data_IF_556017749901
#
_entry.id   IF_556017749901
#
_cell.length_a   1.000
_cell.length_b   1.000
_cell.length_c   1.000
_cell.angle_alpha   90.00
_cell.angle_beta   90.00
_cell.angle_gamma   90.00
#
_symmetry.space_group_name_H-M   'P 1'
#
loop_
_entity.id
_entity.type
_entity.pdbx_description
1 polymer ?
#
# COMPACT_ATOMS: atom_id res chain seq x y z
N UNK A 1 -21.76 3.70 1.19
CA UNK A 1 -20.61 2.78 1.40
C UNK A 1 -21.34 1.51 2.04
N UNK A 2 -20.90 0.59 1.49
CA UNK A 2 -21.51 -1.00 1.76
C UNK A 2 -21.04 -1.99 2.26
N UNK A 3 -21.38 -2.53 3.47
CA UNK A 3 -20.70 -3.74 4.53
C UNK A 3 -20.98 -5.28 3.95
N UNK A 4 -20.34 -5.94 4.09
CA UNK A 4 -20.86 -7.42 4.10
C UNK A 4 -20.13 -8.48 4.81
N UNK A 5 -20.99 -9.06 5.09
CA UNK A 5 -20.41 -10.40 6.33
C UNK A 5 -20.11 -11.82 5.49
N UNK A 6 -19.06 -12.38 5.44
CA UNK A 6 -18.61 -13.98 5.24
C UNK A 6 -19.63 -14.79 5.69
N UNK A 7 -20.03 -15.89 4.83
CA UNK A 7 -21.35 -16.70 5.41
C UNK A 7 -20.26 -18.23 5.41
N UNK A 8 -19.84 -18.06 3.95
CA UNK A 8 -18.91 -19.70 3.83
C UNK A 8 -17.95 -19.00 2.69
N UNK A 9 -16.62 -19.79 2.62
CA UNK A 9 -15.78 -20.05 0.88
C UNK A 9 -16.05 -21.05 0.23
N UNK A 10 -15.64 -21.20 -0.55
CA UNK A 10 -15.01 -22.59 -1.75
C UNK A 10 -13.72 -22.09 -1.88
N UNK A 11 -12.59 -22.34 -2.63
CA UNK A 11 -11.51 -21.75 -3.63
C UNK A 11 -11.08 -21.00 -3.80
N UNK A 12 -12.26 -20.51 -4.70
CA UNK A 12 -12.73 -19.32 -5.45
C UNK A 12 -13.81 -18.81 -5.77
N UNK A 13 -14.59 -18.62 -4.28
CA UNK A 13 -15.67 -18.06 -4.20
C UNK A 13 -16.10 -17.94 -2.89
N UNK A 14 -16.56 -16.05 -2.51
CA UNK A 14 -16.68 -15.89 -1.23
C UNK A 14 -18.35 -15.73 -0.78
N UNK A 15 -19.27 -16.16 -0.43
CA UNK A 15 -20.50 -16.10 0.05
C UNK A 15 -20.54 -15.35 0.94
N UNK A 16 -21.30 -14.32 0.59
CA UNK A 16 -21.31 -12.92 1.97
C UNK A 16 -23.41 -12.58 1.74
N UNK A 17 -23.19 -11.77 3.31
CA UNK A 17 -24.56 -11.66 3.82
C UNK A 17 -24.30 -10.02 3.45
N UNK A 18 -25.33 -9.24 2.98
CA UNK A 18 -25.04 -7.59 3.30
C UNK A 18 -25.81 -7.15 4.72
N UNK A 19 -24.47 -6.83 5.37
CA UNK A 19 -25.10 -6.10 6.74
C UNK A 19 -25.46 -4.31 6.49
N UNK A 20 -24.30 -3.78 5.57
CA UNK A 20 -25.00 -2.26 5.20
C UNK A 20 -24.97 -2.44 4.33
N UNK A 21 -26.71 -2.13 3.29
CA UNK A 21 -26.39 -2.15 1.74
C UNK A 21 -26.26 -0.95 1.20
N UNK A 22 -26.55 -0.39 0.05
CA UNK A 22 -26.29 0.62 -1.01
C UNK A 22 -26.10 0.49 -2.30
N UNK A 23 -25.41 1.07 -3.14
CA UNK A 23 -25.29 0.76 -4.84
C UNK A 23 -24.20 0.78 -4.64
N UNK A 24 -23.72 -0.38 -6.01
CA UNK A 24 -22.50 -0.62 -6.07
C UNK A 24 -22.20 -0.32 -7.30
N UNK A 25 -21.36 0.65 -7.48
CA UNK A 25 -20.81 1.32 -9.22
C UNK A 25 -19.92 0.32 -9.54
N UNK A 26 -19.39 0.65 -10.51
CA UNK A 26 -17.95 -0.23 -11.06
C UNK A 26 -16.59 0.34 -10.77
N UNK A 27 -15.63 -0.39 -10.56
CA UNK A 27 -14.12 -0.22 -9.86
C UNK A 27 -14.34 0.32 -8.37
N UNK A 28 -15.16 -0.27 -8.05
CA UNK A 28 -15.08 0.42 -6.24
C UNK A 28 -13.75 -0.47 -5.25
N UNK A 29 -13.72 0.12 -4.63
CA UNK A 29 -12.21 -0.57 -3.62
C UNK A 29 -13.05 -1.57 -2.38
N UNK A 30 -11.99 -2.55 -2.53
CA UNK A 30 -12.48 -3.83 -1.36
C UNK A 30 -11.51 -3.41 -0.53
N UNK A 31 -12.11 -3.64 1.15
CA UNK A 31 -11.00 -3.95 1.99
C UNK A 31 -11.83 -5.11 2.81
N UNK A 32 -10.79 -5.73 3.23
CA UNK A 32 -11.17 -6.57 4.15
C UNK A 32 -10.87 -6.31 5.55
N UNK A 33 -11.60 -6.16 6.96
CA UNK A 33 -11.23 -5.79 8.01
C UNK A 33 -10.39 -6.58 8.78
N UNK A 34 -9.35 -6.44 9.52
CA UNK A 34 -8.69 -7.89 10.06
C UNK A 34 -7.67 -8.61 9.56
N UNK A 35 -7.36 -8.20 8.02
CA UNK A 35 -6.79 -8.84 7.58
C UNK A 35 -6.10 -8.46 6.30
N UNK A 36 -4.72 -8.25 6.25
CA UNK A 36 -4.12 -7.28 5.59
C UNK A 36 -4.17 -8.51 4.19
N UNK A 37 -3.96 -8.12 2.96
CA UNK A 37 -3.78 -8.62 1.73
C UNK A 37 -2.06 -8.96 1.88
N UNK A 38 -1.49 -10.24 1.44
CA UNK A 38 -0.02 -11.12 1.55
C UNK A 38 0.35 -10.22 0.22
N UNK A 39 -0.06 -9.06 -0.07
CA UNK A 39 0.46 -8.12 -1.22
C UNK A 39 1.66 -7.47 -1.06
N UNK A 40 2.59 -7.43 -2.26
CA UNK A 40 3.64 -6.19 -1.62
C UNK A 40 3.44 -5.10 -1.34
N UNK A 41 4.45 -3.98 -0.83
CA UNK A 41 3.93 -2.66 -1.01
C UNK A 41 4.15 -1.95 -1.83
N UNK A 42 5.14 -2.50 -3.12
CA UNK A 42 5.46 -2.45 -4.07
C UNK A 42 5.68 -3.28 -5.21
N UNK A 43 4.81 -3.41 -6.13
CA UNK A 43 4.57 -4.33 -7.67
C UNK A 43 5.03 -3.70 -8.27
N UNK A 44 5.19 -5.16 -9.63
CA UNK A 44 6.20 -4.85 -10.90
C UNK A 44 5.67 -3.53 -10.92
N UNK A 45 4.35 -3.08 -11.58
CA UNK A 45 4.01 -1.98 -12.07
C UNK A 45 4.16 -0.61 -11.57
N UNK A 46 4.52 -0.98 -10.17
CA UNK A 46 4.53 0.33 -9.35
C UNK A 46 6.22 0.75 -9.52
N UNK A 47 6.70 -0.05 -9.92
CA UNK A 47 7.97 0.11 -10.20
C UNK A 47 8.89 0.74 -11.59
N UNK A 48 7.53 0.12 -12.29
CA UNK A 48 7.78 0.79 -13.84
C UNK A 48 7.50 2.27 -13.48
N UNK A 49 6.21 2.58 -12.76
CA UNK A 49 6.31 3.88 -12.45
C UNK A 49 6.65 4.77 -11.82
N UNK A 50 7.66 3.98 -11.08
CA UNK A 50 8.78 5.04 -9.93
C UNK A 50 9.89 5.14 -11.73
N UNK A 51 10.19 4.13 -12.14
CA UNK A 51 11.21 4.79 -13.04
C UNK A 51 10.79 5.72 -14.29
N UNK A 52 9.51 5.71 -14.14
CA UNK A 52 8.96 6.66 -15.00
C UNK A 52 9.05 8.06 -14.51
N UNK A 53 8.87 8.17 -13.02
CA UNK A 53 8.81 9.53 -11.84
C UNK A 53 10.66 9.68 -12.00
N UNK A 54 11.56 9.23 -11.99
CA UNK A 54 12.70 9.46 -12.25
C UNK A 54 13.26 10.01 -13.12
N UNK A 55 12.98 9.41 -14.28
CA UNK A 55 13.05 10.18 -15.23
C UNK A 55 12.50 11.40 -15.51
N UNK A 56 11.34 11.90 -15.39
CA UNK A 56 10.75 12.70 -15.32
C UNK A 56 11.02 13.66 -13.98
N UNK A 57 11.73 13.79 -12.84
CA UNK A 57 12.06 14.22 -11.68
C UNK A 57 11.20 14.77 -10.83
N UNK A 58 10.51 13.72 -10.30
CA UNK A 58 9.54 14.49 -9.31
C UNK A 58 9.77 14.25 -7.89
N UNK A 59 9.19 14.95 -7.18
CA UNK A 59 10.13 15.64 -5.80
C UNK A 59 10.10 14.43 -4.55
N UNK A 60 8.93 13.68 -4.95
CA UNK A 60 8.67 13.14 -3.83
C UNK A 60 7.94 11.48 -4.16
N UNK A 61 7.74 10.23 -3.63
CA UNK A 61 7.15 8.83 -3.80
C UNK A 61 6.43 9.04 -2.61
N UNK A 62 4.94 8.77 -2.81
CA UNK A 62 4.18 8.30 -1.09
C UNK A 62 3.54 6.83 -1.53
N UNK A 63 4.20 6.08 -0.32
CA UNK A 63 4.07 4.48 -0.86
C UNK A 63 2.81 4.38 -0.37
N UNK A 64 2.14 3.44 -0.78
CA UNK A 64 0.81 3.34 -0.46
C UNK A 64 0.87 1.81 0.64
N UNK A 65 0.44 1.62 1.43
CA UNK A 65 0.29 0.20 2.48
C UNK A 65 1.43 -0.12 2.55
N UNK A 66 2.55 0.02 3.43
CA UNK A 66 3.40 0.09 3.74
C UNK A 66 3.67 -0.62 5.16
N UNK A 67 4.09 -1.93 5.15
CA UNK A 67 3.89 -2.84 6.33
C UNK A 67 5.73 -2.75 7.27
N UNK A 68 6.43 -2.51 6.62
CA UNK A 68 7.71 -2.60 7.37
C UNK A 68 8.84 -1.52 6.28
N UNK A 69 9.82 -1.38 7.36
CA UNK A 69 10.88 -0.40 6.89
C UNK A 69 11.83 -1.12 5.56
N UNK A 70 11.60 -2.15 4.82
CA UNK A 70 12.94 -2.75 4.27
C UNK A 70 11.71 -1.87 2.81
N UNK A 71 10.81 -2.29 2.37
CA UNK A 71 10.21 -1.54 1.19
C UNK A 71 10.70 -0.19 0.98
N UNK A 72 11.00 0.69 2.05
CA UNK A 72 11.09 1.90 2.05
C UNK A 72 13.09 2.01 1.81
N UNK A 73 13.76 1.23 2.29
CA UNK A 73 15.43 0.84 2.16
C UNK A 73 15.24 0.55 0.51
N UNK A 74 14.58 -0.23 0.32
CA UNK A 74 14.74 -0.98 -1.20
C UNK A 74 14.21 -0.04 -2.50
N UNK A 75 13.47 0.94 -1.90
CA UNK A 75 13.07 2.18 -2.85
C UNK A 75 14.28 3.25 -2.91
N UNK A 76 15.01 3.35 -1.74
CA UNK A 76 15.87 4.40 -1.25
C UNK A 76 17.42 3.95 -2.14
N UNK A 77 17.64 2.56 -1.90
CA UNK A 77 18.82 1.97 -2.29
C UNK A 77 18.46 2.10 -3.98
N UNK A 78 16.97 1.99 -4.49
CA UNK A 78 17.26 2.37 -6.04
C UNK A 78 17.55 3.62 -6.25
N UNK A 79 16.66 4.86 -5.59
CA UNK A 79 16.98 6.12 -5.98
C UNK A 79 18.28 6.57 -6.26
N UNK A 80 19.01 6.33 -4.53
CA UNK A 80 20.28 6.41 -4.61
C UNK A 80 21.20 5.81 -5.85
N UNK A 81 21.08 4.71 -5.82
CA UNK A 81 21.56 3.81 -7.54
C UNK A 81 21.57 4.99 -8.64
N UNK A 82 20.28 5.35 -8.88
CA UNK A 82 20.07 6.04 -9.93
C UNK A 82 20.30 7.77 -9.98
N UNK A 83 20.70 8.29 -8.89
CA UNK A 83 21.74 9.73 -8.57
C UNK A 83 20.50 10.52 -8.63
N UNK A 84 19.11 9.96 -7.59
CA UNK A 84 17.94 10.82 -7.95
C UNK A 84 17.56 10.92 -6.36
N UNK A 85 17.68 12.76 -6.59
CA UNK A 85 17.09 13.00 -5.10
C UNK A 85 15.24 13.78 -4.63
N UNK A 86 15.28 12.18 -4.78
CA UNK A 86 13.91 12.21 -4.33
C UNK A 86 13.45 11.42 -2.89
N UNK A 87 12.35 12.36 -2.62
CA UNK A 87 12.09 11.77 -0.91
C UNK A 87 11.30 10.60 -1.00
N UNK A 88 11.16 9.56 -0.13
CA UNK A 88 10.09 8.69 0.54
C UNK A 88 9.01 8.75 1.70
N UNK A 89 7.99 9.12 1.58
CA UNK A 89 7.30 9.29 2.56
C UNK A 89 5.74 7.75 2.17
N UNK A 90 6.00 6.91 3.47
CA UNK A 90 5.22 5.70 3.72
C UNK A 90 3.82 6.21 3.68
N UNK A 91 2.49 5.42 3.22
CA UNK A 91 1.39 5.41 4.03
C UNK A 91 0.93 4.86 4.57
N UNK A 92 0.88 5.06 6.02
CA UNK A 92 0.32 4.32 7.33
C UNK A 92 -1.44 3.74 6.93
N UNK A 93 -1.58 2.73 6.27
CA UNK A 93 -2.99 2.66 6.06
C UNK A 93 -3.58 0.93 6.21
N UNK A 94 -2.42 0.34 7.30
CA UNK A 94 -3.05 -0.70 7.55
C UNK A 94 -2.54 -1.09 8.90
N UNK A 95 -3.29 -1.76 10.01
CA UNK A 95 -2.96 -1.94 11.58
C UNK A 95 -1.45 -2.66 11.63
N UNK A 96 -1.20 -3.49 10.01
CA UNK A 96 0.18 -3.92 10.04
C UNK A 96 0.89 -3.18 9.99
N UNK A 97 1.14 -2.01 10.05
CA UNK A 97 2.67 -1.06 10.02
C UNK A 97 2.49 -0.97 11.08
N UNK A 98 1.45 -0.77 12.30
CA UNK A 98 1.60 -0.49 13.93
C UNK A 98 2.75 -1.48 14.55
N UNK A 99 2.93 -2.86 14.72
CA UNK A 99 4.02 -3.10 14.83
C UNK A 99 5.69 -2.50 14.55
N UNK A 100 5.36 -2.10 13.17
CA UNK A 100 6.45 -1.75 12.81
C UNK A 100 7.22 -0.13 12.18
N UNK A 101 6.04 0.41 12.84
CA UNK A 101 5.46 1.88 12.79
C UNK A 101 7.24 3.11 13.35
N UNK A 102 7.92 2.42 14.17
CA UNK A 102 8.94 3.28 14.43
C UNK A 102 10.52 2.62 13.43
N UNK A 103 10.00 2.08 12.80
CA UNK A 103 11.42 1.11 11.72
C UNK A 103 10.83 1.75 10.62
N UNK A 104 9.49 2.37 10.67
CA UNK A 104 9.11 2.64 9.21
C UNK A 104 9.41 4.69 9.48
N UNK A 105 9.32 4.86 10.42
CA UNK A 105 9.40 6.59 10.63
C UNK A 105 10.81 6.71 9.91
N UNK A 106 11.96 6.08 11.05
CA UNK A 106 13.32 5.99 11.06
C UNK A 106 13.76 6.15 9.46
N UNK A 107 13.22 4.59 8.71
CA UNK A 107 13.91 4.83 7.06
C UNK A 107 13.51 5.80 6.26
N UNK A 108 12.02 6.93 6.87
CA UNK A 108 11.58 7.28 5.55
C UNK A 108 11.64 9.21 6.10
N UNK A 109 11.64 9.99 4.58
CA UNK A 109 12.11 10.66 4.70
C UNK A 109 11.03 11.80 4.93
N UNK A 110 9.97 11.38 5.59
CA UNK A 110 8.30 12.17 6.51
C UNK A 110 7.60 10.94 6.23
N UNK A 111 6.48 11.14 7.17
CA UNK A 111 5.08 10.11 7.14
C UNK A 111 3.79 10.47 6.98
N UNK A 112 2.71 10.06 6.34
CA UNK A 112 1.63 10.25 6.62
C UNK A 112 0.80 8.98 6.76
N UNK A 113 -0.42 9.61 8.06
CA UNK A 113 -0.95 8.93 8.71
C UNK A 113 -2.00 8.19 7.55
#
# INVERSE_FOLDING_TARGET
>A
MMSLAVKSKTADTVKCVVVDGGELKSRRHLNVRGKSATLPSITEKDWEDIKFGVENGVDFYAVSFVKDAKVIHELKAYLKSANADIHVIPKIESADSIPNLQSIIAASDGVRP
#
